data_IF_293851600583
#
_entry.id   IF_293851600583
#
_cell.length_a   1.000
_cell.length_b   1.000
_cell.length_c   1.000
_cell.angle_alpha   90.00
_cell.angle_beta   90.00
_cell.angle_gamma   90.00
#
_symmetry.space_group_name_H-M   'P 1'
#
loop_
_entity.id
_entity.type
_entity.pdbx_description
1 polymer ?
#
# COMPACT_ATOMS: atom_id res chain seq x y z
N UNK A 1 -8.67 -24.81 -34.54
CA UNK A 1 -9.01 -24.20 -33.72
C UNK A 1 -10.21 -25.00 -33.83
N UNK A 2 -11.09 -25.17 -32.57
CA UNK A 2 -12.29 -25.21 -31.95
C UNK A 2 -13.19 -24.14 -32.76
N UNK A 3 -14.32 -24.36 -33.44
CA UNK A 3 -14.97 -22.72 -33.62
C UNK A 3 -15.43 -22.48 -32.75
N UNK A 4 -15.68 -21.34 -31.97
CA UNK A 4 -16.29 -20.54 -30.66
C UNK A 4 -17.97 -20.78 -30.52
N UNK A 5 -18.40 -21.03 -32.00
CA UNK A 5 -19.64 -21.63 -31.70
C UNK A 5 -19.93 -22.81 -32.47
N UNK A 6 -20.93 -23.39 -31.59
CA UNK A 6 -21.56 -24.88 -32.39
C UNK A 6 -23.13 -25.45 -32.69
N UNK A 7 -23.73 -23.87 -32.27
CA UNK A 7 -25.31 -23.83 -32.35
C UNK A 7 -25.84 -24.84 -31.27
N UNK A 8 -25.00 -25.49 -30.98
CA UNK A 8 -25.74 -27.51 -30.28
C UNK A 8 -26.26 -26.22 -28.60
N UNK A 9 -26.30 -25.42 -28.31
CA UNK A 9 -27.35 -24.87 -27.38
C UNK A 9 -27.77 -23.54 -27.47
N UNK A 10 -28.91 -23.66 -29.13
CA UNK A 10 -29.66 -22.63 -29.22
C UNK A 10 -30.86 -23.29 -29.25
N UNK A 11 -31.59 -24.47 -28.33
CA UNK A 11 -32.37 -24.71 -27.83
C UNK A 11 -32.72 -24.45 -26.42
N UNK A 12 -31.78 -23.76 -25.65
CA UNK A 12 -31.55 -23.20 -24.33
C UNK A 12 -30.80 -24.24 -23.45
N UNK A 13 -30.30 -25.71 -23.69
CA UNK A 13 -29.41 -25.87 -23.29
C UNK A 13 -27.75 -26.03 -23.31
N UNK A 14 -27.29 -26.87 -22.27
CA UNK A 14 -26.08 -26.65 -22.68
C UNK A 14 -25.50 -27.53 -21.57
N UNK A 15 -23.66 -27.99 -21.73
CA UNK A 15 -23.61 -28.95 -21.57
C UNK A 15 -22.59 -28.79 -20.54
N UNK A 16 -22.56 -29.81 -19.31
CA UNK A 16 -21.50 -29.97 -18.06
C UNK A 16 -20.51 -30.95 -18.51
N UNK A 17 -19.65 -30.26 -17.74
CA UNK A 17 -18.18 -30.77 -17.81
C UNK A 17 -18.56 -32.44 -17.60
N UNK A 18 -18.27 -33.40 -18.00
CA UNK A 18 -18.57 -35.00 -18.31
C UNK A 18 -19.55 -35.70 -19.07
N UNK A 19 -20.07 -34.52 -19.69
CA UNK A 19 -21.39 -34.71 -21.07
C UNK A 19 -22.33 -34.68 -20.81
N UNK A 20 -23.18 -34.86 -19.57
CA UNK A 20 -24.56 -34.39 -19.45
C UNK A 20 -25.13 -33.01 -19.78
N UNK A 21 -26.11 -32.90 -20.02
CA UNK A 21 -26.70 -31.31 -20.54
C UNK A 21 -27.93 -31.08 -19.54
N UNK A 22 -28.14 -29.47 -19.28
CA UNK A 22 -29.01 -29.06 -18.41
C UNK A 22 -29.24 -27.95 -19.33
N UNK A 23 -30.48 -27.51 -19.00
CA UNK A 23 -31.15 -26.19 -19.00
C UNK A 23 -29.89 -24.86 -18.85
N UNK A 24 -30.16 -23.97 -19.46
CA UNK A 24 -28.95 -22.73 -19.22
C UNK A 24 -29.44 -21.92 -17.87
N UNK A 25 -30.67 -21.69 -18.07
CA UNK A 25 -31.63 -20.99 -16.62
C UNK A 25 -31.34 -22.14 -15.74
N UNK A 26 -30.48 -23.41 -15.29
CA UNK A 26 -30.69 -24.19 -13.97
C UNK A 26 -29.63 -23.39 -12.98
N UNK A 27 -29.74 -23.56 -11.77
CA UNK A 27 -29.49 -23.36 -10.90
C UNK A 27 -27.72 -23.46 -10.88
N UNK A 28 -27.24 -24.68 -11.27
CA UNK A 28 -25.69 -24.94 -11.12
C UNK A 28 -25.22 -23.87 -12.48
N UNK A 29 -26.36 -23.70 -13.83
CA UNK A 29 -25.26 -22.79 -14.65
C UNK A 29 -25.51 -21.68 -14.14
N UNK A 30 -26.37 -21.05 -13.44
CA UNK A 30 -26.46 -19.64 -13.06
C UNK A 30 -25.53 -19.40 -11.71
N UNK A 31 -25.26 -20.23 -10.95
CA UNK A 31 -23.81 -20.56 -10.51
C UNK A 31 -22.28 -20.05 -10.56
N UNK A 32 -21.98 -21.22 -11.46
CA UNK A 32 -20.90 -21.22 -12.60
C UNK A 32 -20.70 -19.94 -13.10
N UNK A 33 -21.63 -19.21 -13.84
CA UNK A 33 -21.85 -18.03 -14.70
C UNK A 33 -21.75 -16.83 -14.27
N UNK A 34 -22.22 -16.98 -12.74
CA UNK A 34 -21.86 -16.08 -12.30
C UNK A 34 -20.37 -15.90 -11.07
N UNK A 35 -20.08 -16.50 -10.91
CA UNK A 35 -18.61 -17.14 -10.97
C UNK A 35 -17.75 -16.74 -11.68
N UNK A 36 -18.14 -16.80 -12.92
CA UNK A 36 -17.57 -16.14 -14.58
C UNK A 36 -17.27 -14.69 -14.46
N UNK A 37 -18.90 -13.98 -14.35
CA UNK A 37 -18.69 -12.53 -13.88
C UNK A 37 -18.35 -12.01 -13.01
N UNK A 38 -17.84 -12.54 -11.54
CA UNK A 38 -16.95 -12.29 -10.84
C UNK A 38 -15.64 -11.82 -11.24
N UNK A 39 -15.63 -13.80 -12.09
CA UNK A 39 -13.68 -13.55 -12.79
C UNK A 39 -13.79 -12.35 -13.27
N UNK A 40 -14.22 -11.97 -13.92
CA UNK A 40 -14.48 -10.56 -15.18
C UNK A 40 -14.10 -9.67 -14.47
N UNK A 41 -14.94 -9.42 -13.21
CA UNK A 41 -14.88 -7.91 -12.82
C UNK A 41 -13.77 -7.86 -11.78
N UNK A 42 -13.63 -9.22 -11.31
CA UNK A 42 -11.83 -8.96 -10.65
C UNK A 42 -11.00 -8.85 -11.63
N UNK A 43 -10.91 -9.25 -12.78
CA UNK A 43 -10.17 -8.77 -14.27
C UNK A 43 -10.12 -7.49 -14.65
N UNK A 44 -11.00 -6.84 -14.29
CA UNK A 44 -11.60 -5.67 -14.55
C UNK A 44 -10.85 -4.49 -13.59
N UNK A 45 -10.80 -4.68 -11.94
CA UNK A 45 -10.03 -4.26 -10.94
C UNK A 45 -8.71 -4.62 -11.37
N UNK A 46 -8.53 -5.91 -11.65
CA UNK A 46 -6.95 -5.85 -11.79
C UNK A 46 -6.70 -5.05 -12.88
N UNK A 47 -7.25 -5.07 -14.03
CA UNK A 47 -6.48 -4.15 -15.05
C UNK A 47 -6.55 -2.80 -14.68
N UNK A 48 -7.10 -2.04 -13.77
CA UNK A 48 -6.60 -0.54 -13.25
C UNK A 48 -5.46 -0.60 -12.18
N UNK A 49 -5.07 -1.99 -11.91
CA UNK A 49 -3.67 -1.75 -11.19
C UNK A 49 -2.25 -1.74 -12.24
N UNK A 50 -1.34 -0.71 -11.56
CA UNK A 50 0.27 -1.10 -12.65
C UNK A 50 1.13 -2.33 -12.36
N UNK A 51 1.46 -2.79 -13.12
CA UNK A 51 2.41 -3.94 -12.78
C UNK A 51 3.14 -4.09 -11.78
N UNK A 52 2.93 -4.98 -10.50
CA UNK A 52 3.61 -5.55 -9.79
C UNK A 52 2.66 -6.75 -8.46
N UNK A 53 3.51 -7.13 -7.29
CA UNK A 53 3.06 -8.04 -6.73
C UNK A 53 1.50 -8.34 -6.48
N UNK A 54 0.64 -6.99 -6.19
CA UNK A 54 -0.40 -6.99 -5.79
C UNK A 54 -1.56 -7.62 -7.27
N UNK A 55 -0.95 -7.38 -8.54
CA UNK A 55 -1.77 -7.29 -9.86
C UNK A 55 -0.99 -9.15 -10.13
N UNK A 56 -0.50 -9.45 -9.86
CA UNK A 56 -0.11 -11.00 -10.31
C UNK A 56 -0.65 -11.79 -9.35
N UNK A 57 -0.96 -11.18 -7.68
CA UNK A 57 -1.75 -12.32 -6.65
C UNK A 57 -3.45 -12.05 -7.30
N UNK A 58 -3.89 -10.76 -8.11
CA UNK A 58 -5.26 -10.95 -8.23
C UNK A 58 -5.46 -11.88 -9.39
N UNK A 59 -4.43 -12.15 -10.17
CA UNK A 59 -4.22 -13.07 -11.56
C UNK A 59 -4.03 -14.57 -11.15
N UNK A 60 -3.56 -14.91 -9.99
CA UNK A 60 -3.80 -15.93 -9.19
C UNK A 60 -5.42 -16.31 -8.51
N UNK A 61 -6.08 -15.27 -8.32
CA UNK A 61 -7.14 -15.31 -7.99
C UNK A 61 -7.79 -15.62 -8.86
N UNK A 62 -7.48 -15.11 -10.22
CA UNK A 62 -8.53 -15.27 -11.44
C UNK A 62 -8.34 -16.81 -11.62
N UNK A 63 -7.47 -17.26 -11.66
CA UNK A 63 -6.90 -18.82 -11.72
C UNK A 63 -7.80 -19.43 -11.17
N UNK A 64 -7.71 -19.39 -9.85
CA UNK A 64 -8.50 -20.28 -8.70
C UNK A 64 -10.17 -19.95 -9.05
N UNK A 65 -10.46 -19.02 -9.22
CA UNK A 65 -11.83 -18.59 -9.49
C UNK A 65 -12.16 -19.53 -11.05
N UNK A 66 -11.59 -19.85 -11.93
CA UNK A 66 -11.69 -20.75 -13.44
C UNK A 66 -11.51 -22.07 -13.00
N UNK A 67 -10.95 -22.44 -11.60
CA UNK A 67 -10.85 -24.02 -11.42
C UNK A 67 -12.36 -24.14 -10.54
N UNK A 68 -12.88 -22.94 -9.50
CA UNK A 68 -13.97 -23.41 -8.56
C UNK A 68 -15.27 -23.49 -10.37
N UNK A 69 -15.15 -22.34 -10.97
CA UNK A 69 -15.88 -21.95 -11.96
C UNK A 69 -16.00 -23.98 -12.54
N UNK A 70 -15.22 -24.25 -13.03
CA UNK A 70 -14.72 -26.08 -13.72
C UNK A 70 -15.32 -26.88 -12.60
N UNK A 71 -15.25 -26.62 -11.30
CA UNK A 71 -15.97 -27.65 -10.61
C UNK A 71 -17.52 -27.81 -10.24
N UNK A 72 -17.92 -26.44 -10.41
CA UNK A 72 -19.20 -26.31 -10.31
C UNK A 72 -19.86 -26.98 -11.47
N UNK A 73 -19.28 -26.49 -12.90
CA UNK A 73 -19.83 -26.81 -14.11
C UNK A 73 -19.66 -28.06 -14.21
N UNK A 74 -19.27 -29.03 -13.55
CA UNK A 74 -18.59 -30.47 -13.13
C UNK A 74 -20.08 -31.30 -12.99
N UNK A 75 -20.32 -32.89 -13.81
CA UNK A 75 -21.07 -33.78 -13.30
C UNK A 75 -20.55 -34.49 -11.92
N UNK A 76 -21.08 -35.56 -12.03
CA UNK A 76 -20.21 -36.83 -11.11
C UNK A 76 -18.89 -37.24 -12.30
N UNK A 77 -19.12 -37.36 -13.55
CA UNK A 77 -18.18 -37.82 -14.00
C UNK A 77 -16.90 -36.96 -14.18
N UNK A 78 -17.55 -35.54 -14.47
CA UNK A 78 -16.81 -34.34 -14.71
C UNK A 78 -15.49 -34.34 -13.54
N UNK A 79 -16.55 -34.06 -12.24
CA UNK A 79 -15.65 -33.73 -11.15
C UNK A 79 -14.71 -35.04 -10.61
N UNK A 80 -15.24 -36.41 -11.14
CA UNK A 80 -13.47 -37.54 -10.87
C UNK A 80 -12.70 -37.27 -11.55
N UNK A 81 -13.06 -36.40 -12.78
CA UNK A 81 -11.70 -36.00 -13.92
C UNK A 81 -10.49 -35.00 -13.44
N UNK A 82 -11.09 -34.06 -12.56
CA UNK A 82 -10.75 -32.32 -12.43
C UNK A 82 -9.48 -32.91 -11.91
N UNK A 83 -8.57 -32.14 -12.53
CA UNK A 83 -6.52 -32.38 -12.02
C UNK A 83 -6.76 -31.44 -11.20
N UNK A 84 -7.70 -30.71 -10.76
CA UNK A 84 -7.38 -29.46 -9.76
C UNK A 84 -8.22 -29.14 -8.92
N UNK A 85 -8.48 -28.66 -7.52
CA UNK A 85 -9.78 -28.46 -7.32
C UNK A 85 -9.58 -26.89 -5.94
N UNK A 86 -10.39 -26.17 -5.59
CA UNK A 86 -9.86 -25.25 -4.86
C UNK A 86 -10.38 -25.76 -3.55
N UNK A 87 -9.37 -25.72 -2.46
CA UNK A 87 -9.09 -26.04 -1.33
C UNK A 87 -8.60 -25.23 0.10
N UNK A 88 -8.40 -25.77 1.27
CA UNK A 88 -8.07 -24.92 2.15
C UNK A 88 -6.60 -23.80 2.31
N UNK A 89 -5.47 -24.53 1.47
CA UNK A 89 -4.54 -23.49 1.13
C UNK A 89 -4.77 -22.24 -0.01
N UNK A 90 -6.11 -22.16 -1.23
CA UNK A 90 -6.33 -20.98 -1.06
C UNK A 90 -6.95 -20.25 -0.59
N UNK A 91 -7.79 -20.94 0.29
CA UNK A 91 -8.34 -19.95 1.02
C UNK A 91 -7.64 -18.97 1.83
N UNK A 92 -6.55 -20.04 2.58
CA UNK A 92 -5.31 -19.29 3.71
C UNK A 92 -4.93 -18.29 2.82
N UNK A 93 -4.53 -18.89 1.15
CA UNK A 93 -3.90 -17.19 0.63
C UNK A 93 -5.08 -16.31 0.28
N UNK A 94 -5.92 -16.52 0.49
CA UNK A 94 -6.80 -15.21 0.42
C UNK A 94 -6.70 -14.64 1.82
N UNK A 95 -6.58 -15.34 2.99
CA UNK A 95 -6.48 -14.63 4.08
C UNK A 95 -5.12 -13.72 4.27
N UNK A 96 -4.25 -14.25 4.28
CA UNK A 96 -2.76 -13.59 3.49
C UNK A 96 -2.89 -12.61 2.91
N UNK A 97 -3.33 -12.65 1.73
CA UNK A 97 -3.81 -11.83 0.88
C UNK A 97 -4.53 -10.22 1.86
N UNK A 98 -5.63 -10.40 2.58
CA UNK A 98 -6.36 -9.69 3.53
C UNK A 98 -5.44 -8.66 4.56
N UNK A 99 -4.76 -9.92 5.11
CA UNK A 99 -3.55 -9.71 6.42
C UNK A 99 -2.58 -8.47 5.72
N UNK A 100 -1.91 -8.60 4.49
CA UNK A 100 -0.87 -7.96 3.66
C UNK A 100 -1.58 -6.71 3.15
N UNK A 101 -2.87 -6.54 2.92
CA UNK A 101 -3.74 -5.18 2.71
C UNK A 101 -4.12 -4.67 3.83
N UNK A 102 -4.31 -5.24 5.14
CA UNK A 102 -4.44 -4.40 6.47
C UNK A 102 -3.09 -3.93 6.96
N UNK A 103 -2.28 -4.73 6.85
CA UNK A 103 -0.93 -3.49 7.06
C UNK A 103 -0.36 -2.91 6.57
N UNK A 104 -0.90 -1.88 5.81
CA UNK A 104 -0.76 -0.94 4.85
C UNK A 104 -2.02 -0.05 5.30
N UNK A 105 -3.45 0.00 4.94
CA UNK A 105 -4.28 0.43 5.71
C UNK A 105 -4.28 0.48 7.08
N UNK A 106 -4.15 -0.23 7.94
CA UNK A 106 -4.37 0.11 9.50
C UNK A 106 -5.69 -0.71 9.39
N UNK A 107 -6.13 -0.28 10.81
CA UNK A 107 -7.62 -1.17 11.55
C UNK A 107 -8.54 0.02 10.99
N UNK A 108 -9.79 -1.11 10.32
CA UNK A 108 -11.24 -0.11 10.59
C UNK A 108 -11.75 0.38 11.48
N UNK A 109 -12.31 1.95 11.09
CA UNK A 109 -13.00 2.33 12.51
C UNK A 109 -14.04 3.06 11.85
N UNK A 110 -14.68 3.17 10.44
CA UNK A 110 -16.04 3.19 10.00
C UNK A 110 -16.26 2.75 9.12
N UNK A 111 -17.48 2.85 8.74
CA UNK A 111 -18.25 2.36 7.11
C UNK A 111 -17.78 3.09 5.89
N UNK A 112 -17.43 1.97 5.07
CA UNK A 112 -16.57 3.10 4.04
C UNK A 112 -17.85 3.36 2.88
N UNK A 113 -18.26 4.99 1.89
CA UNK A 113 -18.93 4.45 1.15
C UNK A 113 -18.03 4.45 -0.43
N UNK A 114 -19.21 3.38 -1.02
CA UNK A 114 -17.82 2.80 -2.33
C UNK A 114 -17.62 3.57 -3.38
N UNK A 115 -16.80 3.56 -3.97
CA UNK A 115 -16.35 4.65 -5.07
C UNK A 115 -15.40 5.67 -5.09
N UNK A 116 -14.30 5.85 -4.21
CA UNK A 116 -13.80 7.39 -3.77
C UNK A 116 -13.21 7.53 -5.06
N UNK A 117 -12.30 6.61 -5.38
CA UNK A 117 -11.60 6.71 -7.04
C UNK A 117 -11.87 5.39 -7.66
N UNK A 118 -11.47 5.45 -9.02
CA UNK A 118 -11.95 4.88 -9.96
C UNK A 118 -11.06 3.05 -9.91
N UNK A 119 -10.31 3.49 -9.37
CA UNK A 119 -9.32 1.48 -8.83
C UNK A 119 -10.44 1.49 -7.68
N UNK A 120 -11.02 2.13 -6.49
CA UNK A 120 -11.73 1.31 -5.80
C UNK A 120 -13.08 1.40 -5.94
N UNK A 121 -13.28 1.67 -7.06
CA UNK A 121 -15.21 2.15 -7.23
C UNK A 121 -14.87 0.43 -8.03
N UNK A 122 -14.12 -0.13 -9.13
CA UNK A 122 -13.93 -1.41 -9.60
C UNK A 122 -13.69 -2.41 -8.43
N UNK A 123 -13.00 -2.33 -8.10
CA UNK A 123 -12.58 -3.60 -6.72
C UNK A 123 -14.04 -3.84 -6.04
N UNK A 124 -15.05 -2.99 -5.40
CA UNK A 124 -16.37 -2.44 -4.97
C UNK A 124 -16.97 -3.30 -6.13
N UNK A 125 -17.14 -3.07 -7.25
CA UNK A 125 -18.19 -3.64 -8.40
C UNK A 125 -17.79 -5.51 -7.83
N UNK A 126 -16.88 -5.72 -8.02
CA UNK A 126 -16.20 -7.11 -8.53
C UNK A 126 -16.61 -7.67 -7.22
N UNK A 127 -16.56 -6.96 -5.61
CA UNK A 127 -16.55 -7.50 -4.69
C UNK A 127 -18.65 -7.82 -4.47
N UNK A 128 -19.25 -6.88 -4.93
CA UNK A 128 -20.70 -7.53 -4.82
C UNK A 128 -21.10 -8.25 -5.81
N UNK A 129 -20.59 -8.33 -7.18
CA UNK A 129 -20.58 -9.76 -7.41
C UNK A 129 -20.17 -11.26 -7.24
N UNK A 130 -18.95 -11.06 -6.32
CA UNK A 130 -18.19 -12.18 -5.94
C UNK A 130 -19.59 -12.13 -5.08
N UNK A 131 -19.68 -11.73 -3.98
CA UNK A 131 -20.83 -12.16 -3.35
C UNK A 131 -22.29 -12.46 -4.22
N UNK A 132 -23.03 -12.05 -4.82
CA UNK A 132 -23.82 -12.42 -5.83
C UNK A 132 -23.26 -13.96 -5.97
N UNK A 133 -22.35 -14.19 -6.44
CA UNK A 133 -21.72 -15.48 -6.86
C UNK A 133 -21.86 -16.69 -5.89
N UNK A 134 -21.15 -16.06 -4.81
CA UNK A 134 -21.49 -16.42 -3.31
C UNK A 134 -23.16 -17.05 -3.13
N UNK A 135 -24.31 -16.23 -3.20
CA UNK A 135 -25.59 -16.33 -2.86
C UNK A 135 -26.05 -17.78 -3.67
N UNK A 136 -25.11 -17.63 -5.34
CA UNK A 136 -25.90 -18.51 -6.81
C UNK A 136 -25.83 -19.99 -5.47
N UNK A 137 -24.26 -19.81 -5.36
CA UNK A 137 -23.49 -21.24 -5.04
C UNK A 137 -24.26 -21.92 -3.87
N UNK A 138 -24.37 -21.16 -2.96
CA UNK A 138 -25.60 -21.12 -1.87
C UNK A 138 -26.54 -21.66 -1.98
N UNK A 139 -27.15 -20.81 -2.96
CA UNK A 139 -28.66 -21.54 -3.78
C UNK A 139 -28.71 -22.89 -4.14
N UNK A 140 -27.79 -22.93 -5.38
CA UNK A 140 -27.62 -24.62 -5.73
C UNK A 140 -27.21 -25.74 -4.51
N UNK A 141 -26.17 -25.11 -3.56
CA UNK A 141 -25.99 -26.06 -2.17
C UNK A 141 -26.95 -26.80 -1.32
N UNK A 142 -28.51 -26.17 -1.79
CA UNK A 142 -29.92 -26.18 -0.95
C UNK A 142 -30.53 -27.39 -1.80
N UNK A 143 -30.17 -27.95 -3.14
CA UNK A 143 -30.86 -29.15 -3.91
C UNK A 143 -29.60 -29.68 -4.45
N UNK A 144 -28.30 -29.48 -4.38
CA UNK A 144 -27.36 -30.56 -5.44
C UNK A 144 -25.96 -30.55 -4.66
N UNK A 145 -25.57 -31.44 -4.43
CA UNK A 145 -24.08 -31.73 -3.89
C UNK A 145 -22.94 -30.64 -4.08
N UNK A 146 -22.93 -29.52 -3.09
CA UNK A 146 -21.64 -28.60 -3.56
C UNK A 146 -20.68 -28.78 -2.58
N UNK A 147 -19.36 -28.83 -2.39
CA UNK A 147 -17.99 -28.70 -1.75
C UNK A 147 -17.97 -27.63 -1.01
N UNK A 148 -18.08 -27.49 0.23
CA UNK A 148 -18.24 -26.39 1.29
C UNK A 148 -16.84 -25.46 1.18
N UNK A 149 -15.56 -25.63 0.93
CA UNK A 149 -14.76 -25.23 0.38
C UNK A 149 -15.15 -23.86 -0.58
N UNK A 150 -15.75 -23.94 -1.87
CA UNK A 150 -16.13 -23.51 -2.79
C UNK A 150 -16.70 -22.08 -1.98
N UNK A 151 -17.80 -22.19 -0.95
CA UNK A 151 -18.68 -21.63 -0.49
C UNK A 151 -17.21 -20.36 0.36
N UNK A 152 -16.70 -21.33 0.94
CA UNK A 152 -15.66 -20.69 1.87
C UNK A 152 -14.80 -19.61 0.92
N UNK A 153 -14.19 -20.43 0.12
CA UNK A 153 -13.59 -19.27 -1.01
C UNK A 153 -14.07 -17.74 -1.46
N UNK A 154 -15.53 -18.26 -1.84
CA UNK A 154 -16.27 -16.84 -2.58
C UNK A 154 -16.54 -15.61 -1.20
N UNK A 155 -16.85 -16.39 0.18
CA UNK A 155 -16.85 -15.90 1.16
C UNK A 155 -16.14 -14.66 1.35
N UNK A 156 -14.51 -15.61 1.85
CA UNK A 156 -12.98 -15.15 1.70
C UNK A 156 -12.78 -13.83 0.40
N UNK A 157 -12.92 -14.18 -0.67
CA UNK A 157 -12.74 -13.70 -1.61
C UNK A 157 -13.26 -12.56 -1.20
N UNK A 158 -14.53 -12.10 -1.28
CA UNK A 158 -15.35 -11.06 -1.04
C UNK A 158 -14.58 -10.16 -0.17
N UNK A 159 -14.19 -10.82 1.00
CA UNK A 159 -13.68 -9.51 1.99
C UNK A 159 -11.73 -9.32 1.40
N UNK A 160 -11.21 -10.28 0.57
CA UNK A 160 -10.04 -9.85 0.05
C UNK A 160 -10.10 -9.12 -0.89
N UNK A 161 -11.55 -9.01 -1.98
CA UNK A 161 -11.75 -7.95 -3.06
C UNK A 161 -12.04 -6.65 -1.98
N UNK A 162 -12.55 -6.69 -0.73
CA UNK A 162 -12.68 -5.66 0.06
C UNK A 162 -11.73 -4.69 0.54
N UNK A 163 -10.27 -5.84 0.96
CA UNK A 163 -9.06 -5.18 1.22
C UNK A 163 -8.31 -4.62 0.19
N UNK A 164 -8.38 -5.13 -1.19
CA UNK A 164 -8.18 -4.33 -1.99
C UNK A 164 -8.68 -2.94 -2.32
N UNK A 165 -9.49 -2.57 -2.27
CA UNK A 165 -10.44 -1.81 -2.75
C UNK A 165 -10.03 -0.30 -1.58
N UNK A 166 -9.32 -1.02 -0.28
CA UNK A 166 -9.29 0.05 0.46
C UNK A 166 -7.90 0.43 0.73
N UNK A 167 -6.74 -0.60 0.16
CA UNK A 167 -5.50 -0.50 -0.52
C UNK A 167 -5.50 0.14 -1.53
N UNK A 168 -6.07 0.06 -2.69
CA UNK A 168 -6.25 1.45 -3.42
C UNK A 168 -6.38 2.86 -3.37
N UNK A 169 -7.84 3.07 -2.08
CA UNK A 169 -7.67 4.33 -1.45
C UNK A 169 -6.83 4.83 -0.83
N UNK A 170 -5.93 4.01 0.14
CA UNK A 170 -4.70 4.44 0.72
C UNK A 170 -3.60 4.69 -0.18
N UNK A 171 -3.26 4.28 -1.20
CA UNK A 171 -2.58 4.80 -2.40
C UNK A 171 -3.13 6.04 -2.94
N UNK A 172 -4.18 6.54 -3.64
CA UNK A 172 -4.88 7.40 -4.28
C UNK A 172 -4.98 8.73 -2.79
N UNK A 173 -5.12 8.29 -1.68
CA UNK A 173 -4.64 9.63 -0.41
C UNK A 173 -3.53 9.67 -0.32
N UNK A 174 -2.26 8.55 -0.71
CA UNK A 174 -0.96 8.98 -0.21
C UNK A 174 -0.48 10.13 -1.60
N UNK A 175 -0.92 9.87 -2.86
CA UNK A 175 -0.56 10.80 -3.71
C UNK A 175 -1.03 12.00 -3.84
N UNK A 176 -2.94 12.56 -3.50
CA UNK A 176 -3.15 13.24 -3.40
C UNK A 176 -2.68 14.16 -2.12
N UNK A 177 -2.13 13.70 -1.01
CA UNK A 177 -1.33 14.12 0.41
C UNK A 177 0.28 14.76 -0.35
N UNK A 178 0.51 13.63 -1.50
CA UNK A 178 2.36 13.50 -1.87
C UNK A 178 1.90 15.30 -2.98
N UNK A 179 0.56 15.36 -3.44
CA UNK A 179 0.48 16.36 -4.60
C UNK A 179 0.41 17.98 -3.92
N UNK A 180 -0.14 17.73 -2.65
CA UNK A 180 -0.71 19.09 -1.96
C UNK A 180 0.19 19.61 -1.41
N UNK A 181 1.21 19.01 -0.42
CA UNK A 181 2.46 19.23 -0.17
C UNK A 181 3.80 19.43 -0.85
N UNK A 182 3.56 19.08 -1.70
CA UNK A 182 4.71 19.50 -3.14
C UNK A 182 4.48 21.00 -3.77
N UNK A 183 2.78 21.15 -3.84
CA UNK A 183 2.36 22.32 -3.88
C UNK A 183 2.51 23.01 -2.95
N UNK A 184 2.25 23.11 -1.33
CA UNK A 184 2.37 23.97 -0.54
C UNK A 184 3.74 24.59 -0.47
N UNK A 185 5.03 23.38 -0.54
CA UNK A 185 6.18 23.75 -0.35
C UNK A 185 7.13 24.55 -1.46
N UNK A 186 6.25 24.19 -2.85
CA UNK A 186 6.45 25.27 -4.00
C UNK A 186 5.90 26.47 -3.73
N UNK A 187 4.61 26.87 -3.21
CA UNK A 187 4.36 28.23 -3.04
C UNK A 187 4.91 28.88 -2.32
N UNK A 188 6.04 28.43 -1.13
CA UNK A 188 6.36 28.63 0.20
C UNK A 188 7.84 28.99 -0.62
N UNK A 189 8.12 28.53 -1.38
CA UNK A 189 9.33 28.70 -1.75
C UNK A 189 9.25 29.29 -2.70
N UNK A 190 8.50 29.84 -3.83
CA UNK A 190 8.32 30.45 -4.98
C UNK A 190 7.59 32.29 -4.15
N UNK A 191 7.61 32.21 -2.87
CA UNK A 191 7.97 33.46 -2.16
C UNK A 191 9.69 34.07 -2.64
N UNK A 192 9.49 35.48 -2.65
CA UNK A 192 10.77 36.14 -4.11
C UNK A 192 11.92 35.41 -3.64
N UNK A 193 12.14 34.06 -4.42
CA UNK A 193 13.29 33.98 -4.11
C UNK A 193 14.53 34.48 -5.23
N UNK A 194 15.39 35.70 -4.22
CA UNK A 194 16.44 35.82 -4.18
C UNK A 194 17.83 35.06 -4.16
N UNK A 195 17.88 33.91 -5.48
CA UNK A 195 18.53 33.04 -6.23
C UNK A 195 19.93 33.36 -5.73
N UNK A 196 20.28 33.30 -4.41
CA UNK A 196 21.84 33.15 -3.97
C UNK A 196 21.38 31.74 -2.76
N UNK A 197 21.73 30.69 -4.28
CA UNK A 197 22.49 28.96 -3.21
C UNK A 197 23.65 29.46 -2.87
N UNK A 198 24.17 29.19 -1.75
CA UNK A 198 25.05 29.10 -1.01
C UNK A 198 26.28 28.41 -1.61
N UNK A 199 27.25 28.00 -2.43
CA UNK A 199 28.07 26.98 -2.97
C UNK A 199 28.29 25.82 -2.07
N UNK A 200 28.29 25.13 -2.33
CA UNK A 200 28.31 23.68 -1.42
C UNK A 200 29.35 23.57 -0.70
N UNK A 201 30.32 24.48 -0.79
CA UNK A 201 31.83 24.57 0.12
C UNK A 201 30.97 25.11 1.36
N UNK A 202 30.32 26.20 1.37
CA UNK A 202 30.19 27.09 2.43
C UNK A 202 28.94 26.23 3.20
N UNK A 203 28.11 25.36 2.47
CA UNK A 203 27.19 24.51 3.27
C UNK A 203 27.55 23.52 4.25
N UNK A 204 28.54 22.63 3.42
CA UNK A 204 29.50 21.65 4.36
C UNK A 204 30.65 21.91 5.89
N UNK A 205 31.31 23.42 4.95
CA UNK A 205 32.20 24.15 6.04
C UNK A 205 31.36 24.49 7.56
N UNK A 206 30.11 25.61 7.05
CA UNK A 206 28.78 25.60 8.53
C UNK A 206 28.62 24.30 9.06
N UNK A 207 28.26 23.17 8.56
CA UNK A 207 27.68 22.02 8.71
C UNK A 207 28.83 21.19 9.99
N UNK A 208 30.28 21.34 9.65
CA UNK A 208 31.09 20.83 10.52
C UNK A 208 31.19 21.78 11.88
N UNK A 209 31.06 22.83 11.48
CA UNK A 209 31.20 23.98 12.71
C UNK A 209 29.86 23.34 13.60
N UNK A 210 28.62 23.44 13.24
CA UNK A 210 27.70 22.77 13.59
C UNK A 210 27.90 22.24 14.57
N UNK A 211 28.26 20.49 13.90
CA UNK A 211 28.97 19.72 14.97
C UNK A 211 29.81 19.74 15.56
N UNK A 212 30.47 20.15 15.77
CA UNK A 212 31.71 20.45 16.59
C UNK A 212 31.29 20.47 18.00
N UNK A 213 30.52 21.82 17.62
CA UNK A 213 29.81 22.85 18.96
C UNK A 213 28.91 21.78 19.18
N UNK A 214 28.20 20.71 18.87
CA UNK A 214 27.12 20.16 19.07
C UNK A 214 27.83 19.33 19.95
N UNK A 215 29.12 18.84 19.64
CA UNK A 215 29.98 17.58 19.93
C UNK A 215 30.13 18.29 21.71
N UNK A 216 30.84 19.99 21.61
CA UNK A 216 31.75 20.04 23.05
C UNK A 216 30.23 20.16 23.79
N UNK A 217 29.50 20.27 23.71
CA UNK A 217 28.36 20.91 24.30
C UNK A 217 27.71 19.55 25.07
N UNK A 218 27.53 18.56 24.17
CA UNK A 218 26.98 17.32 24.28
C UNK A 218 27.81 16.42 25.52
N UNK A 219 29.77 16.97 25.16
CA UNK A 219 30.40 16.22 26.31
C UNK A 219 30.23 16.73 27.61
N UNK A 220 30.08 18.07 27.30
CA UNK A 220 29.50 18.98 28.44
C UNK A 220 28.44 18.32 29.78
N UNK A 221 27.56 17.85 28.74
CA UNK A 221 26.28 17.02 29.13
C UNK A 221 26.17 15.74 30.03
N UNK A 222 27.41 15.20 29.48
CA UNK A 222 27.84 13.27 29.53
C UNK A 222 26.96 13.18 28.49
N UNK A 223 26.33 13.41 27.52
CA UNK A 223 24.98 12.68 26.76
C UNK A 223 26.01 12.41 25.22
N UNK A 224 26.10 11.05 24.92
CA UNK A 224 26.95 11.22 23.51
C UNK A 224 25.53 11.01 22.47
N UNK A 225 25.78 12.08 21.57
CA UNK A 225 24.56 12.28 20.34
C UNK A 225 25.12 11.62 19.17
N UNK A 226 23.91 11.54 18.32
CA UNK A 226 24.02 12.00 16.37
C UNK A 226 23.30 12.72 16.09
N UNK A 227 24.16 14.02 15.35
CA UNK A 227 24.13 15.20 14.91
C UNK A 227 23.93 14.88 12.99
N UNK A 228 23.04 14.91 12.51
CA UNK A 228 22.62 15.77 11.29
C UNK A 228 22.38 16.76 10.72
N UNK A 229 22.95 17.19 9.45
CA UNK A 229 22.64 18.22 8.85
C UNK A 229 22.70 17.96 7.00
N UNK A 230 21.40 18.82 7.23
CA UNK A 230 20.17 18.55 5.59
C UNK A 230 20.60 19.87 4.86
N UNK A 231 20.34 19.75 3.55
CA UNK A 231 20.33 21.10 2.24
C UNK A 231 18.67 21.05 2.67
N UNK A 232 18.88 22.48 1.94
CA UNK A 232 17.34 22.94 1.49
C UNK A 232 16.08 21.94 1.13
N UNK A 233 16.69 20.68 -0.30
CA UNK A 233 16.04 19.91 -0.35
C UNK A 233 15.83 18.08 0.65
N UNK A 234 16.36 19.14 1.75
CA UNK A 234 16.87 17.54 2.60
C UNK A 234 17.53 16.61 2.86
N UNK A 235 18.69 16.67 1.33
CA UNK A 235 19.68 15.63 1.60
C UNK A 235 20.67 16.20 2.43
N UNK A 236 21.51 14.77 3.24
CA UNK A 236 21.91 14.40 3.90
C UNK A 236 23.46 15.75 3.66
N UNK A 237 24.00 15.85 3.99
CA UNK A 237 25.42 17.20 3.97
C UNK A 237 26.37 16.76 5.21
N UNK A 238 25.89 16.03 6.44
CA UNK A 238 26.60 16.07 7.24
C UNK A 238 25.94 15.10 8.39
N UNK A 239 26.73 13.85 8.32
CA UNK A 239 26.15 12.79 9.92
C UNK A 239 27.76 12.94 10.76
N UNK A 240 27.40 13.32 11.79
CA UNK A 240 28.29 13.30 12.98
C UNK A 240 27.48 12.45 14.09
N UNK A 241 29.06 11.20 14.41
CA UNK A 241 28.44 10.43 15.48
C UNK A 241 29.78 10.52 16.64
N UNK A 242 29.11 10.30 17.73
CA UNK A 242 29.64 10.22 18.86
C UNK A 242 29.85 9.23 19.44
N UNK A 243 30.91 8.29 19.69
CA UNK A 243 30.89 7.06 20.38
C UNK A 243 30.16 6.75 22.21
N UNK A 244 29.11 6.08 21.91
CA UNK A 244 28.33 5.80 22.85
C UNK A 244 26.49 6.24 22.58
N UNK A 245 26.66 6.84 21.47
CA UNK A 245 25.32 7.20 21.26
C UNK A 245 24.30 5.86 20.48
N UNK A 246 22.86 6.30 21.05
CA UNK A 246 22.15 5.31 20.39
C UNK A 246 22.15 5.18 19.04
N UNK A 247 22.34 3.81 18.31
CA UNK A 247 22.08 3.31 17.14
C UNK A 247 21.30 3.81 16.45
N UNK A 248 19.78 4.14 17.23
CA UNK A 248 18.40 3.81 16.43
C UNK A 248 18.34 5.51 16.11
N UNK A 249 19.22 6.53 16.56
CA UNK A 249 19.67 7.51 15.68
C UNK A 249 19.64 7.71 14.43
N UNK A 250 20.22 6.75 13.39
CA UNK A 250 21.10 6.72 12.35
C UNK A 250 20.03 6.46 11.16
N UNK A 251 19.24 5.60 11.85
CA UNK A 251 18.10 5.15 10.78
C UNK A 251 16.77 6.51 10.15
N UNK A 252 18.00 7.47 10.23
CA UNK A 252 17.13 8.89 9.10
C UNK A 252 17.03 8.84 7.91
N UNK A 253 17.31 7.73 7.14
CA UNK A 253 17.42 7.36 5.90
C UNK A 253 16.40 6.86 5.31
N UNK A 254 15.36 6.27 6.20
CA UNK A 254 13.91 6.78 5.61
C UNK A 254 13.47 7.69 5.08
N UNK A 255 13.67 9.00 5.21
CA UNK A 255 13.09 10.22 4.84
C UNK A 255 13.70 10.99 4.13
N UNK A 256 13.76 10.04 3.21
CA UNK A 256 14.87 11.19 1.76
C UNK A 256 13.34 11.72 0.87
N UNK A 257 14.16 13.36 1.11
CA UNK A 257 13.07 14.53 0.41
C UNK A 257 12.42 15.05 1.38
N UNK A 258 12.88 15.03 2.97
CA UNK A 258 11.32 15.88 3.67
C UNK A 258 12.22 16.10 4.93
N UNK A 259 12.21 17.38 5.30
CA UNK A 259 13.01 17.85 6.75
C UNK A 259 11.90 17.51 7.74
N UNK A 260 12.09 16.56 8.69
CA UNK A 260 11.07 16.96 10.18
C UNK A 260 11.79 17.15 10.84
N UNK A 261 11.38 17.87 11.94
CA UNK A 261 12.05 18.70 13.22
C UNK A 261 11.44 18.07 14.41
N UNK A 262 12.20 16.74 15.19
CA UNK A 262 11.68 16.11 15.98
C UNK A 262 12.53 17.34 17.38
N UNK A 263 12.16 17.27 18.37
CA UNK A 263 12.54 17.64 19.72
C UNK A 263 14.07 18.12 19.76
N UNK A 264 14.65 17.91 19.30
CA UNK A 264 16.61 18.22 18.96
C UNK A 264 16.24 18.76 17.52
N UNK A 265 15.78 18.89 16.88
CA UNK A 265 15.55 19.77 15.28
C UNK A 265 15.48 20.88 15.19
N UNK A 266 15.93 22.23 14.66
CA UNK A 266 16.07 23.26 14.29
C UNK A 266 16.10 23.74 12.73
N UNK A 267 15.12 24.34 12.10
CA UNK A 267 15.54 24.87 10.80
C UNK A 267 17.03 26.08 10.62
N UNK A 268 18.05 26.26 9.65
CA UNK A 268 19.39 26.79 9.29
C UNK A 268 18.44 27.74 8.24
N UNK A 269 18.76 28.61 8.49
CA UNK A 269 18.70 29.90 7.70
C UNK A 269 19.83 30.89 7.75
N UNK A 270 19.85 31.44 5.86
CA UNK A 270 20.35 32.89 6.02
C UNK A 270 19.88 33.60 4.87
N UNK A 271 19.68 34.58 6.25
CA UNK A 271 18.86 36.08 6.40
C UNK A 271 17.00 35.15 6.41
N UNK A 272 16.05 35.62 5.37
CA UNK A 272 14.97 34.90 5.31
C UNK A 272 14.49 33.66 4.81
N UNK A 273 15.85 33.22 3.66
CA UNK A 273 16.09 32.14 3.30
C UNK A 273 16.08 30.90 3.61
N UNK A 274 15.08 29.75 3.93
CA UNK A 274 15.70 28.54 4.56
C UNK A 274 16.78 28.03 3.38
N UNK A 275 18.00 27.20 4.22
CA UNK A 275 19.13 26.77 3.38
C UNK A 275 19.07 25.42 4.11
N UNK A 276 18.93 24.79 4.97
CA UNK A 276 19.11 23.53 5.45
C UNK A 276 17.67 22.92 6.87
N UNK A 277 18.52 22.20 7.25
CA UNK A 277 17.73 21.57 8.85
C UNK A 277 19.29 21.37 9.88
N UNK A 278 19.31 21.13 10.80
CA UNK A 278 20.01 20.79 11.87
C UNK A 278 19.67 20.00 12.68
N UNK A 279 20.02 18.86 13.17
CA UNK A 279 19.15 17.78 14.37
C UNK A 279 20.40 17.24 15.20
N UNK A 280 19.93 16.96 16.53
CA UNK A 280 20.79 16.31 17.68
C UNK A 280 19.62 15.22 18.26
N UNK A 281 20.37 14.01 18.21
CA UNK A 281 19.91 13.01 18.97
C UNK A 281 20.23 12.12 19.96
N UNK A 282 20.11 12.17 21.27
CA UNK A 282 20.88 11.13 21.97
C UNK A 282 20.32 11.30 23.41
N UNK A 283 19.72 11.81 24.16
CA UNK A 283 19.13 12.35 25.38
C UNK A 283 17.77 12.12 25.59
N UNK A 284 17.49 13.52 26.51
CA UNK A 284 15.83 13.29 26.93
C UNK A 284 16.03 15.25 25.78
N UNK A 285 14.61 15.10 25.10
CA UNK A 285 14.29 16.50 24.65
C UNK A 285 14.82 17.59 24.94
N UNK A 286 14.80 17.80 26.21
CA UNK A 286 15.55 19.12 26.62
C UNK A 286 17.13 19.42 26.73
N UNK A 287 17.84 18.16 26.53
CA UNK A 287 19.44 18.22 26.17
C UNK A 287 19.21 18.28 24.50
N UNK A 288 18.83 17.22 24.07
CA UNK A 288 19.22 17.90 22.47
C UNK A 288 18.91 19.18 21.97
N UNK A 289 17.50 19.67 22.68
CA UNK A 289 17.27 20.98 22.66
C UNK A 289 18.65 22.03 23.09
N UNK A 290 18.94 21.74 24.23
CA UNK A 290 19.72 22.49 24.87
C UNK A 290 21.18 22.59 23.85
N UNK A 291 21.61 21.35 23.47
CA UNK A 291 22.93 20.85 22.37
C UNK A 291 22.72 22.03 21.23
N UNK A 292 21.55 22.02 20.78
CA UNK A 292 21.00 22.46 19.04
C UNK A 292 21.13 24.02 19.54
N UNK A 293 20.81 24.32 20.55
CA UNK A 293 20.61 25.98 20.34
C UNK A 293 21.98 26.47 21.21
N UNK A 294 23.12 25.93 21.64
CA UNK A 294 24.52 26.15 22.14
C UNK A 294 24.92 26.22 20.39
N UNK A 295 25.23 25.46 20.22
CA UNK A 295 25.77 24.92 18.57
C UNK A 295 25.05 26.02 17.68
N UNK A 296 23.70 26.65 17.66
CA UNK A 296 23.00 27.40 17.10
C UNK A 296 23.72 29.09 17.20
N UNK A 297 24.06 29.40 18.75
CA UNK A 297 24.44 30.33 18.96
C UNK A 297 25.92 30.57 18.63
N UNK A 298 26.53 29.53 19.06
CA UNK A 298 28.12 29.76 18.74
C UNK A 298 28.41 30.04 16.88
N UNK A 299 27.22 29.73 16.29
CA UNK A 299 28.23 29.46 14.82
C UNK A 299 26.86 30.48 13.99
N UNK A 300 25.90 31.04 14.60
CA UNK A 300 25.16 32.01 13.48
C UNK A 300 25.25 32.79 14.01
N UNK A 301 25.63 33.40 15.78
CA UNK A 301 25.31 34.26 16.38
C UNK A 301 23.57 34.37 17.07
N UNK A 302 23.27 34.68 18.01
CA UNK A 302 22.09 35.23 19.02
C UNK A 302 20.64 35.52 17.74
N UNK A 303 20.15 34.52 17.37
CA UNK A 303 18.83 34.91 16.76
C UNK A 303 17.73 35.23 18.07
N UNK A 304 17.12 36.55 17.96
CA UNK A 304 16.39 36.62 19.18
C UNK A 304 15.06 36.64 18.42
#
# INVERSE_FOLDING_TARGET
>A
MPAVYTRTGDRGDTGLFGGSRVAKQSLRVEAYGTVDEANAAVGAAKAALDDGPWRARLHQVQQRLFVLAAELASDAKGAATLGDTVGDVDITDLERLIDDCLAITGPQRAFVVPGRDQRSSAFHQARTVVRRAERRTLTLSESEPVRPELIKYLNRLSDAVYAMARLTETWADRDRIERMVRAAVAAALDGPADGAGLSADACLGRAKKLADAAERRAAELNVPVVVAVVDAAGNPVLLHRMTGSLLASLDSDGNTGRVVLFGGGAPLFDGPTLVGGFGVSGGTVEQDCDIVRHALNEVMGEQS
#
